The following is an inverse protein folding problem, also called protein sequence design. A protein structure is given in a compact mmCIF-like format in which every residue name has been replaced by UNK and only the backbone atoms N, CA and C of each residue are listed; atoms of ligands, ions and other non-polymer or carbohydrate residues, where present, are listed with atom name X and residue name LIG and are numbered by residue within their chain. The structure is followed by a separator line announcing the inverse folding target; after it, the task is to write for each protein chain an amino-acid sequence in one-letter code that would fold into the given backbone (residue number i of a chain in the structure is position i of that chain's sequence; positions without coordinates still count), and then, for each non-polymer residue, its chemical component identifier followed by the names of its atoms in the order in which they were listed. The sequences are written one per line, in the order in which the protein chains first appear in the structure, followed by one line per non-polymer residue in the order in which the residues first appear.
data_IF_393553725281
#
_entry.id   IF_393553725281
#
_cell.length_a   1.000
_cell.length_b   1.000
_cell.length_c   1.000
_cell.angle_alpha   90.00
_cell.angle_beta   90.00
_cell.angle_gamma   90.00
#
_symmetry.space_group_name_H-M   'P 1'
#
loop_
_entity.id
_entity.type
_entity.pdbx_description
1 polymer ?
#
# COMPACT_ATOMS: atom_id res chain seq x y z
N UNK A 1 10.66 -16.30 -5.87
CA UNK A 1 9.17 -15.56 -6.25
C UNK A 1 7.99 -16.37 -5.60
N UNK A 2 7.40 -16.20 -4.69
CA UNK A 2 6.49 -16.87 -4.49
C UNK A 2 4.65 -16.19 -4.61
N UNK A 3 3.81 -16.83 -4.88
CA UNK A 3 2.59 -16.27 -5.32
C UNK A 3 1.46 -17.01 -4.73
N UNK A 4 1.18 -16.71 -3.92
CA UNK A 4 -0.32 -17.09 -3.16
C UNK A 4 -1.29 -18.33 -3.91
N UNK A 5 -2.23 -18.50 -3.02
CA UNK A 5 -4.07 -18.85 -3.65
C UNK A 5 -4.55 -17.87 -4.20
N UNK A 6 -5.10 -18.37 -5.04
CA UNK A 6 -6.08 -17.19 -5.48
C UNK A 6 -5.87 -15.84 -5.77
N UNK A 7 -4.59 -15.54 -5.61
CA UNK A 7 -3.87 -14.32 -5.97
C UNK A 7 -4.09 -14.56 -7.59
N UNK A 8 -4.50 -12.93 -8.35
CA UNK A 8 -4.53 -12.86 -9.58
C UNK A 8 -3.50 -11.75 -9.81
N UNK A 9 -2.96 -12.03 -11.57
CA UNK A 9 -1.67 -11.16 -12.11
C UNK A 9 -2.40 -10.89 -13.63
N UNK A 10 -2.79 -9.24 -13.74
CA UNK A 10 -3.10 -8.87 -14.89
C UNK A 10 -2.11 -9.16 -16.32
N UNK A 11 -2.14 -9.53 -17.31
CA UNK A 11 -1.26 -9.26 -18.48
C UNK A 11 -1.16 -7.75 -18.23
N UNK A 12 -0.35 -7.02 -18.91
CA UNK A 12 0.38 -5.84 -19.39
C UNK A 12 -0.30 -5.99 -20.74
N UNK A 13 -0.69 -4.36 -21.02
CA UNK A 13 -0.82 -3.87 -22.27
C UNK A 13 0.18 -3.09 -23.17
N UNK A 14 0.86 -3.70 -24.10
CA UNK A 14 2.24 -3.29 -24.39
C UNK A 14 3.10 -3.33 -23.55
N UNK A 15 3.76 -2.51 -22.39
CA UNK A 15 4.53 -3.25 -21.59
C UNK A 15 4.34 -4.49 -20.76
N UNK A 16 5.10 -5.60 -20.31
CA UNK A 16 4.80 -6.43 -19.38
C UNK A 16 4.53 -6.23 -18.02
N UNK A 17 3.58 -7.06 -17.80
CA UNK A 17 3.13 -6.64 -16.03
C UNK A 17 4.53 -7.57 -15.25
N UNK A 18 5.65 -6.94 -14.51
CA UNK A 18 6.52 -7.72 -14.29
C UNK A 18 6.91 -7.56 -12.46
N UNK A 19 6.65 -9.01 -11.93
CA UNK A 19 7.33 -9.17 -10.78
C UNK A 19 8.41 -9.74 -10.60
N UNK A 20 9.35 -8.44 -9.90
CA UNK A 20 10.97 -8.90 -10.09
C UNK A 20 11.31 -10.09 -8.84
N UNK A 21 12.09 -10.30 -8.74
CA UNK A 21 13.01 -11.36 -8.01
C UNK A 21 12.89 -11.46 -6.57
N UNK A 22 12.74 -12.45 -6.22
CA UNK A 22 12.30 -12.82 -4.20
C UNK A 22 11.44 -11.98 -3.45
N UNK A 23 10.20 -11.72 -4.80
CA UNK A 23 9.10 -11.19 -3.92
C UNK A 23 8.42 -12.18 -3.23
N UNK A 24 7.72 -11.61 -2.74
CA UNK A 24 6.41 -12.79 -1.46
C UNK A 24 5.30 -12.27 -1.76
N UNK A 25 4.09 -13.20 -2.63
CA UNK A 25 3.03 -12.35 -2.61
C UNK A 25 1.93 -13.01 -1.73
N UNK A 26 1.16 -13.17 -1.09
CA UNK A 26 0.49 -14.25 -0.44
C UNK A 26 -1.03 -13.74 -0.97
N UNK A 27 -2.02 -14.64 -0.55
CA UNK A 27 -3.25 -15.18 -0.83
C UNK A 27 -4.03 -13.77 -1.46
N UNK A 28 -4.72 -14.66 -2.39
CA UNK A 28 -5.65 -13.25 -2.81
C UNK A 28 -5.22 -11.81 -2.86
N UNK A 29 -4.87 -11.84 -3.48
CA UNK A 29 -3.78 -10.51 -4.02
C UNK A 29 -4.53 -10.31 -5.45
N UNK A 30 -4.72 -8.98 -6.09
CA UNK A 30 -4.57 -8.67 -7.53
C UNK A 30 -3.91 -7.40 -7.36
N UNK A 31 -2.88 -7.96 -8.53
CA UNK A 31 -1.99 -7.17 -9.10
C UNK A 31 -2.45 -6.51 -10.50
N UNK A 32 -2.54 -5.67 -10.69
CA UNK A 32 -3.15 -4.72 -12.10
C UNK A 32 -2.32 -4.85 -13.47
N UNK A 33 -2.73 -4.39 -14.43
CA UNK A 33 -1.93 -4.41 -15.76
C UNK A 33 -0.77 -3.42 -15.51
N UNK A 34 0.30 -3.79 -16.01
CA UNK A 34 1.20 -3.15 -16.31
C UNK A 34 1.60 -2.53 -14.86
N UNK A 35 1.44 -3.36 -13.92
CA UNK A 35 2.07 -3.11 -12.69
C UNK A 35 3.57 -3.78 -12.49
N UNK A 36 4.29 -2.93 -11.98
CA UNK A 36 6.20 -3.26 -11.69
C UNK A 36 6.62 -3.49 -10.41
N UNK A 37 7.02 -4.57 -10.04
CA UNK A 37 7.19 -4.83 -8.74
C UNK A 37 8.87 -4.93 -9.13
N UNK A 38 9.58 -4.42 -7.93
CA UNK A 38 10.90 -4.65 -7.87
C UNK A 38 11.68 -5.85 -7.18
N UNK A 39 12.61 -6.27 -6.59
CA UNK A 39 12.97 -6.93 -5.85
C UNK A 39 12.88 -6.92 -4.34
N UNK A 40 12.04 -8.47 -3.90
CA UNK A 40 12.24 -9.00 -2.55
C UNK A 40 10.94 -8.00 -2.03
N UNK A 41 10.30 -7.57 -2.94
CA UNK A 41 9.10 -6.98 -2.28
C UNK A 41 7.60 -8.17 -1.67
N UNK A 42 7.41 -7.09 -0.65
CA UNK A 42 6.45 -8.02 -0.01
C UNK A 42 4.58 -7.93 0.17
N UNK A 43 3.93 -8.84 -0.33
CA UNK A 43 2.33 -8.32 -0.61
C UNK A 43 1.71 -8.88 0.14
N UNK A 44 1.19 -8.70 1.11
CA UNK A 44 0.16 -9.24 2.24
C UNK A 44 -1.24 -9.52 1.50
N UNK A 45 -1.97 -10.61 2.17
CA UNK A 45 -2.77 -11.04 1.77
C UNK A 45 -4.06 -9.31 1.60
N UNK A 46 -4.89 -9.85 0.55
CA UNK A 46 -5.69 -9.23 -0.14
C UNK A 46 -5.61 -7.86 -0.15
N UNK A 47 -3.84 -7.23 -0.28
CA UNK A 47 -3.84 -6.05 -0.79
C UNK A 47 -3.96 -6.13 -2.63
N UNK A 48 -4.52 -5.01 -3.35
CA UNK A 48 -5.00 -4.36 -4.52
C UNK A 48 -3.57 -3.61 -4.43
N UNK A 49 -3.16 -3.75 -5.78
CA UNK A 49 -2.48 -2.74 -6.77
C UNK A 49 -2.69 -2.92 -8.19
N UNK A 50 -3.58 -1.87 -8.38
CA UNK A 50 -3.87 -0.72 -9.96
C UNK A 50 -3.15 -0.85 -10.85
N UNK A 51 -3.60 -0.71 -12.05
CA UNK A 51 -2.72 -0.89 -13.33
C UNK A 51 -1.50 0.68 -13.46
N UNK A 52 -0.71 -0.08 -13.74
CA UNK A 52 0.44 0.71 -14.39
C UNK A 52 1.71 1.16 -12.99
N UNK A 53 1.18 1.05 -11.76
CA UNK A 53 2.22 1.44 -10.50
C UNK A 53 3.27 0.68 -10.62
N UNK A 54 4.19 1.12 -9.98
CA UNK A 54 5.33 0.87 -9.99
C UNK A 54 6.41 0.88 -8.53
N UNK A 55 6.10 -0.29 -7.83
CA UNK A 55 6.64 -0.39 -6.73
C UNK A 55 8.50 -0.65 -7.04
N UNK A 56 9.37 0.03 -6.04
CA UNK A 56 10.70 -0.08 -5.92
C UNK A 56 11.14 -1.37 -5.09
N UNK A 57 12.47 -1.71 -5.14
CA UNK A 57 12.89 -2.72 -4.12
C UNK A 57 11.96 -2.32 -3.46
N UNK A 58 11.76 -3.94 -2.54
CA UNK A 58 11.92 -3.91 -1.15
C UNK A 58 10.24 -3.28 -0.20
N UNK A 59 9.86 -2.95 -1.47
CA UNK A 59 8.09 -2.37 -0.41
C UNK A 59 7.46 -3.37 -0.23
N UNK A 60 6.85 -2.82 0.88
CA UNK A 60 6.03 -3.75 2.19
C UNK A 60 4.35 -3.04 1.86
N UNK A 61 3.52 -4.40 1.30
CA UNK A 61 2.08 -3.18 1.32
C UNK A 61 1.27 -4.79 2.27
N UNK A 62 0.76 -4.04 3.73
CA UNK A 62 0.23 -4.92 4.67
C UNK A 62 -1.03 -5.52 4.18
N UNK A 63 -1.87 -6.22 4.85
CA UNK A 63 -2.99 -7.01 4.46
C UNK A 63 -3.76 -5.84 4.19
N UNK A 64 -4.97 -6.24 3.13
CA UNK A 64 -5.67 -5.07 2.73
C UNK A 64 -5.56 -3.82 2.32
N UNK A 65 -4.56 -3.51 2.00
CA UNK A 65 -4.16 -2.06 1.68
C UNK A 65 -4.27 -2.24 0.14
N UNK A 66 -4.56 -0.98 -0.27
CA UNK A 66 -4.98 -0.52 -2.07
C UNK A 66 -3.91 0.61 -2.26
N UNK A 67 -3.58 0.08 -3.46
CA UNK A 67 -2.60 1.65 -3.97
C UNK A 67 -3.19 2.01 -5.32
N UNK A 68 -3.26 3.30 -5.61
CA UNK A 68 -4.21 3.65 -6.75
C UNK A 68 -3.25 3.30 -7.65
N UNK A 69 -4.00 3.48 -9.20
CA UNK A 69 -2.95 3.12 -10.53
C UNK A 69 -1.83 4.61 -10.60
N UNK A 70 -0.89 4.13 -11.13
CA UNK A 70 0.00 4.99 -12.37
C UNK A 70 0.76 5.87 -11.35
N UNK A 71 1.36 4.83 -10.09
CA UNK A 71 1.79 6.08 -8.70
C UNK A 71 3.15 5.08 -8.57
N UNK A 72 3.77 5.81 -8.18
CA UNK A 72 5.33 4.85 -7.84
C UNK A 72 5.63 5.29 -6.23
N UNK A 73 5.58 4.14 -5.61
CA UNK A 73 6.43 3.72 -4.42
C UNK A 73 7.99 3.30 -4.71
N UNK A 74 8.47 4.31 -3.59
CA UNK A 74 10.24 4.32 -3.89
C UNK A 74 10.33 3.29 -3.04
N UNK A 75 12.01 2.70 -3.57
CA UNK A 75 12.49 1.49 -2.30
C UNK A 75 12.49 1.52 -0.88
N UNK A 76 12.22 0.19 -0.40
CA UNK A 76 11.35 0.23 1.26
C UNK A 76 10.43 1.13 1.64
N UNK A 77 9.67 1.25 0.62
CA UNK A 77 8.53 2.07 1.31
C UNK A 77 7.31 1.45 1.96
N UNK A 78 6.70 1.65 3.03
CA UNK A 78 5.87 0.22 3.87
C UNK A 78 4.32 0.87 3.53
N UNK A 79 3.32 0.33 3.58
CA UNK A 79 2.04 0.22 3.71
C UNK A 79 1.02 -0.37 5.02
N UNK A 80 0.93 0.38 5.93
CA UNK A 80 0.39 0.25 6.68
C UNK A 80 -1.44 -1.25 6.35
N UNK A 81 -1.62 -1.68 7.73
CA UNK A 81 -3.11 -2.43 6.73
C UNK A 81 -3.99 -1.35 6.52
N UNK A 82 -5.43 -2.62 5.86
CA UNK A 82 -6.27 -1.49 5.37
C UNK A 82 -5.90 0.04 5.02
N UNK A 83 -4.98 0.35 4.33
CA UNK A 83 -4.24 1.69 4.08
C UNK A 83 -4.87 2.03 2.77
N UNK A 84 -5.45 3.08 1.93
CA UNK A 84 -5.53 3.51 0.75
C UNK A 84 -4.62 4.69 -0.16
N UNK A 85 -3.21 4.18 -0.21
CA UNK A 85 -2.73 5.07 -0.87
C UNK A 85 -3.21 5.33 -2.12
N UNK A 86 -2.97 7.07 -2.06
CA UNK A 86 -3.71 7.75 -3.58
C UNK A 86 -2.55 8.87 -4.04
N UNK A 87 -1.34 8.76 -3.48
CA UNK A 87 0.12 9.65 -4.04
C UNK A 87 1.10 8.29 -4.00
N UNK A 88 2.18 9.08 -4.87
CA UNK A 88 3.13 8.59 -4.49
C UNK A 88 4.11 8.31 -3.31
N UNK A 89 4.92 7.33 -3.09
CA UNK A 89 5.60 7.60 -1.80
C UNK A 89 6.96 7.70 -1.67
N UNK A 90 7.82 8.41 -1.33
CA UNK A 90 8.83 8.06 -1.63
C UNK A 90 9.85 7.12 -0.51
N UNK A 91 10.84 6.95 -0.84
CA UNK A 91 11.91 5.63 -0.78
C UNK A 91 11.41 6.02 1.23
N UNK A 92 11.95 4.92 1.51
CA UNK A 92 11.80 4.67 2.77
C UNK A 92 11.04 5.14 3.74
N UNK A 93 9.95 5.36 2.83
CA UNK A 93 8.92 6.81 4.07
C UNK A 93 7.46 5.45 4.80
N UNK A 94 7.21 5.41 5.46
CA UNK A 94 6.06 4.28 5.41
C UNK A 94 4.82 5.13 5.81
N UNK A 95 3.59 4.85 5.72
CA UNK A 95 2.85 5.41 4.87
C UNK A 95 1.15 4.92 5.88
N UNK A 96 0.09 5.05 6.25
CA UNK A 96 -1.14 4.60 6.86
C UNK A 96 -2.16 5.51 6.79
N UNK A 97 -3.32 4.74 6.46
CA UNK A 97 -5.05 5.40 6.88
C UNK A 97 -5.53 5.42 5.27
N UNK A 98 -6.17 5.97 5.67
CA UNK A 98 -7.16 6.41 4.18
C UNK A 98 -7.49 7.81 4.00
N UNK A 99 -7.14 8.81 3.14
CA UNK A 99 -6.18 8.34 1.92
C UNK A 99 -4.91 8.58 3.01
N UNK A 100 -3.89 7.71 2.95
CA UNK A 100 -2.42 7.03 3.15
C UNK A 100 -1.94 8.39 3.22
N UNK A 101 -1.11 8.85 4.59
CA UNK A 101 -0.60 9.76 4.86
C UNK A 101 0.77 9.27 5.81
N UNK A 102 1.92 9.67 6.01
CA UNK A 102 2.94 9.11 6.75
C UNK A 102 2.57 8.86 8.09
N UNK A 103 2.80 8.26 8.78
CA UNK A 103 2.40 7.46 9.94
C UNK A 103 2.02 8.28 10.79
N UNK A 104 3.69 8.75 11.42
CA UNK A 104 3.43 10.29 12.17
C UNK A 104 1.99 11.28 11.95
N UNK A 105 2.04 11.03 10.85
CA UNK A 105 1.33 11.87 10.79
C UNK A 105 -0.39 11.97 10.49
N UNK A 106 -0.94 10.82 10.00
CA UNK A 106 -1.81 9.70 10.55
C UNK A 106 -2.22 9.86 11.84
N UNK A 107 -0.93 9.48 13.19
CA UNK A 107 -1.69 9.50 14.42
C UNK A 107 -1.84 10.72 15.05
N UNK A 108 -0.87 11.67 14.57
CA UNK A 108 -1.32 13.24 14.51
C UNK A 108 -2.87 13.78 14.55
N UNK A 109 -3.33 13.35 13.22
CA UNK A 109 -4.55 13.59 12.87
C UNK A 109 -5.34 12.80 14.06
N UNK A 110 -5.37 11.83 14.12
CA UNK A 110 -6.46 10.73 15.38
C UNK A 110 -6.32 11.10 16.36
N UNK A 111 -5.08 11.80 17.00
CA UNK A 111 -4.88 12.08 18.52
C UNK A 111 -5.65 13.33 18.42
N UNK A 112 -5.92 14.50 17.43
CA UNK A 112 -5.96 15.74 17.49
C UNK A 112 -7.55 15.53 17.34
N UNK A 113 -8.00 14.26 16.53
CA UNK A 113 -9.83 14.32 16.26
C UNK A 113 -10.35 13.71 17.47
N UNK A 114 -9.40 12.95 18.60
CA UNK A 114 -10.11 12.00 19.68
C UNK A 114 -10.10 13.33 20.88
N UNK A 115 -8.67 14.05 21.10
CA UNK A 115 -9.21 15.60 21.57
C UNK A 115 -10.38 16.15 21.66
N UNK A 116 -10.61 16.48 20.60
CA UNK A 116 -11.44 17.25 19.88
C UNK A 116 -13.20 16.53 20.85
N UNK A 117 -13.16 15.34 20.54
CA UNK A 117 -14.18 15.14 20.50
C UNK A 117 -14.56 14.22 22.16
N UNK A 118 -13.46 14.65 22.76
CA UNK A 118 -13.05 14.26 24.04
C UNK A 118 -13.91 15.33 24.82
N UNK A 119 -13.03 16.75 24.44
CA UNK A 119 -13.45 17.93 25.00
C UNK A 119 -14.57 18.29 24.69
N UNK A 120 -15.57 18.25 23.66
CA UNK A 120 -16.57 18.33 23.19
C UNK A 120 -17.48 17.83 24.51
N UNK A 121 -17.53 16.52 24.68
CA UNK A 121 -17.94 15.13 25.66
C UNK A 121 -18.02 15.79 27.24
N UNK A 122 -16.70 16.60 27.50
CA UNK A 122 -16.80 17.03 28.95
C UNK A 122 -17.38 18.55 28.71
N UNK A 123 -17.74 19.18 27.96
CA UNK A 123 -18.01 20.48 27.74
C UNK A 123 -19.71 20.11 27.97
N UNK A 124 -20.35 18.88 27.76
CA UNK A 124 -21.65 18.95 27.58
C UNK A 124 -21.94 18.34 28.96
N UNK A 125 -21.18 17.59 29.23
CA UNK A 125 -21.56 17.41 30.95
C UNK A 125 -21.80 17.79 32.59
#
# INVERSE_FOLDING_TARGET
CEIGANTTVDRGAGPDTVIGPGCWIDNLVQIGHNVTLGRGCIVVAQAGIAGSTQLGDFVVLAAQSGVAGHLKLGMGARVGAKSGVMTDIPAGESYFGIPATRVKEYFRQVATLRRLTQKKGAQNE
#
